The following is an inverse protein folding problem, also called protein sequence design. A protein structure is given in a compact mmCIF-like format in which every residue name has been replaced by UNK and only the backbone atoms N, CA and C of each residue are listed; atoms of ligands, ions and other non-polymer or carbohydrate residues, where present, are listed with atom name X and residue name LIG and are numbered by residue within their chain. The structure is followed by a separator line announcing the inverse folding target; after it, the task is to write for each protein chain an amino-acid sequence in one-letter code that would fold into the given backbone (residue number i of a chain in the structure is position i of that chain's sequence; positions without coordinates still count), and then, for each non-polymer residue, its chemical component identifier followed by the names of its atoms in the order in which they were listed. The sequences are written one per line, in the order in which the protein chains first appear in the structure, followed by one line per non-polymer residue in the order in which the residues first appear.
data_IF_443563107122
#
_entry.id   IF_443563107122
#
_cell.length_a   1.000
_cell.length_b   1.000
_cell.length_c   1.000
_cell.angle_alpha   90.00
_cell.angle_beta   90.00
_cell.angle_gamma   90.00
#
_symmetry.space_group_name_H-M   'P 1'
#
loop_
_entity.id
_entity.type
_entity.pdbx_description
1 polymer ?
#
# COMPACT_ATOMS: atom_id res chain seq x y z
N UNK A 1 13.97 -2.11 0.20
CA UNK A 1 12.60 -2.16 0.69
C UNK A 1 11.96 -2.35 1.48
N UNK A 2 12.86 -3.71 2.30
CA UNK A 2 12.13 -4.35 3.16
C UNK A 2 12.55 -3.45 4.55
N UNK A 3 12.94 -2.79 4.92
CA UNK A 3 12.92 -1.11 5.90
C UNK A 3 11.51 -0.58 6.12
N UNK A 4 11.46 -0.21 4.40
CA UNK A 4 10.29 0.65 4.43
C UNK A 4 8.81 -0.33 4.71
N UNK A 5 8.73 -1.00 4.71
CA UNK A 5 7.56 -2.52 4.81
C UNK A 5 7.43 -2.51 6.15
N UNK A 6 8.54 -2.87 7.49
CA UNK A 6 8.78 -2.64 8.58
C UNK A 6 8.15 -1.80 9.02
N UNK A 7 8.78 -0.53 8.93
CA UNK A 7 8.08 0.89 9.23
C UNK A 7 6.56 0.98 9.55
N UNK A 8 5.90 0.46 7.79
CA UNK A 8 5.00 0.91 7.56
C UNK A 8 4.03 -0.05 8.39
N UNK A 9 4.24 -1.65 8.20
CA UNK A 9 3.54 -2.41 9.13
C UNK A 9 3.44 -2.06 10.72
N UNK A 10 4.54 -1.78 11.32
CA UNK A 10 4.63 -0.94 12.63
C UNK A 10 3.47 0.16 12.49
N UNK A 11 3.84 1.05 11.71
CA UNK A 11 2.84 2.21 11.44
C UNK A 11 1.04 1.85 11.78
N UNK A 12 1.30 0.91 10.57
CA UNK A 12 -0.20 0.40 10.70
C UNK A 12 -0.99 -0.49 11.92
N UNK A 13 0.10 -1.38 12.31
CA UNK A 13 -0.86 -1.87 13.73
C UNK A 13 -0.66 -1.32 14.84
N UNK A 14 0.47 0.24 15.20
CA UNK A 14 0.01 1.41 15.66
C UNK A 14 -1.37 2.12 15.60
N UNK A 15 -2.07 1.86 14.52
CA UNK A 15 -3.26 2.12 13.88
C UNK A 15 -4.22 1.79 13.90
N UNK A 16 -4.31 0.59 14.60
CA UNK A 16 -5.47 -0.34 14.66
C UNK A 16 -6.03 -1.12 13.26
N UNK A 17 -4.93 -1.44 12.44
CA UNK A 17 -4.71 -2.08 11.28
C UNK A 17 -4.41 -3.62 11.51
N UNK A 18 -4.95 -4.30 11.54
CA UNK A 18 -4.16 -6.02 11.34
C UNK A 18 -4.06 -6.81 9.83
N UNK A 19 -2.94 -7.01 9.78
CA UNK A 19 -1.95 -7.79 8.54
C UNK A 19 -2.64 -9.36 8.21
N UNK A 20 -3.66 -9.07 7.47
CA UNK A 20 -4.31 -10.40 7.26
C UNK A 20 -3.42 -11.69 6.26
N UNK A 21 -3.17 -11.25 5.71
CA UNK A 21 -2.12 -11.68 4.31
C UNK A 21 -1.33 -11.01 3.25
N UNK A 22 -0.53 -11.51 3.05
CA UNK A 22 0.82 -11.12 2.25
C UNK A 22 0.72 -12.13 0.71
N UNK A 23 0.78 -11.42 0.07
CA UNK A 23 1.29 -12.47 -1.36
C UNK A 23 1.98 -11.41 -2.19
N UNK A 24 3.29 -11.98 -2.82
CA UNK A 24 4.26 -11.52 -3.66
C UNK A 24 4.29 -12.69 -4.85
N UNK A 25 3.41 -13.27 -5.24
CA UNK A 25 3.22 -14.21 -6.81
C UNK A 25 2.27 -13.00 -6.87
N UNK A 26 2.53 -11.93 -7.19
CA UNK A 26 1.91 -11.20 -8.37
C UNK A 26 2.30 -10.62 -9.96
N UNK A 27 1.64 -9.97 -10.53
CA UNK A 27 1.81 -9.46 -11.52
C UNK A 27 3.19 -8.60 -11.88
N UNK A 28 3.84 -8.11 -13.37
CA UNK A 28 4.82 -7.78 -13.32
C UNK A 28 4.84 -6.04 -12.48
N UNK A 29 3.37 -5.37 -12.90
CA UNK A 29 3.07 -4.12 -12.33
C UNK A 29 3.19 -4.16 -10.50
N UNK A 30 3.23 -5.11 -10.10
CA UNK A 30 2.77 -5.08 -8.84
C UNK A 30 3.94 -6.48 -7.59
N UNK A 31 4.70 -5.76 -7.00
CA UNK A 31 5.58 -6.13 -6.47
C UNK A 31 4.99 -7.27 -5.02
N UNK A 32 4.34 -6.79 -4.63
CA UNK A 32 3.77 -7.16 -3.14
C UNK A 32 2.10 -6.56 -3.48
N UNK A 33 1.06 -7.29 -2.61
CA UNK A 33 0.44 -7.14 -1.81
C UNK A 33 0.28 -7.36 -0.65
N UNK A 34 -0.22 -6.19 0.39
CA UNK A 34 -0.90 -7.00 2.13
C UNK A 34 -2.70 -7.07 2.12
N UNK A 35 -3.41 -7.52 2.38
CA UNK A 35 -4.61 -7.62 2.82
C UNK A 35 -4.49 -7.65 4.27
N UNK A 36 -5.36 -5.95 4.65
CA UNK A 36 -5.28 -5.49 5.79
C UNK A 36 -7.10 -5.71 6.44
N UNK A 37 -7.34 -5.80 7.70
CA UNK A 37 -8.39 -5.21 8.20
C UNK A 37 -8.17 -4.55 9.23
N UNK A 38 -9.27 -3.34 9.49
CA UNK A 38 -9.47 -2.64 10.57
C UNK A 38 -10.34 -3.71 11.70
N UNK A 39 -9.46 -2.73 12.89
CA UNK A 39 -9.67 -3.65 14.09
C UNK A 39 -10.31 -2.45 14.90
N UNK A 40 -10.39 -1.37 14.70
CA UNK A 40 -11.40 -0.57 15.00
C UNK A 40 -11.58 0.81 14.30
N UNK A 41 -12.63 0.94 14.31
CA UNK A 41 -13.53 2.00 13.56
C UNK A 41 -13.54 1.96 11.92
N UNK A 42 -15.08 1.59 11.81
CA UNK A 42 -15.62 0.57 10.74
C UNK A 42 -14.44 -0.52 10.94
N UNK A 43 -15.20 -1.28 11.95
CA UNK A 43 -14.74 -2.54 12.12
C UNK A 43 -15.05 -3.12 11.49
N UNK A 44 -14.26 -4.48 10.71
CA UNK A 44 -13.44 -5.41 9.48
C UNK A 44 -13.77 -4.98 8.41
N UNK A 45 -13.87 -3.58 8.43
CA UNK A 45 -13.29 -2.82 6.49
C UNK A 45 -12.06 -3.83 6.36
N UNK A 46 -11.94 -4.29 5.12
CA UNK A 46 -11.11 -5.25 4.66
C UNK A 46 -10.40 -4.22 3.71
N UNK A 47 -8.75 -3.72 3.24
CA UNK A 47 -8.90 -3.20 2.39
C UNK A 47 -7.17 -3.90 1.94
N UNK A 48 -6.76 -3.81 0.70
CA UNK A 48 -5.46 -4.12 0.21
C UNK A 48 -4.44 -2.76 0.00
N UNK A 49 -3.57 -2.96 0.72
CA UNK A 49 -2.12 -1.82 0.44
C UNK A 49 -1.20 -3.18 -1.06
N UNK A 50 -0.78 -2.19 -1.88
CA UNK A 50 -0.32 -2.34 -3.11
C UNK A 50 1.43 -1.70 -2.98
N UNK A 51 2.04 -2.30 -3.40
CA UNK A 51 3.51 -2.09 -3.68
C UNK A 51 3.72 -1.94 -5.03
N UNK A 52 2.96 -1.00 -5.83
CA UNK A 52 3.26 -0.59 -7.13
C UNK A 52 4.68 -0.83 -7.90
N UNK A 53 5.07 -0.88 -8.81
CA UNK A 53 6.16 -1.44 -9.81
C UNK A 53 6.50 0.03 -11.16
N UNK A 54 7.30 0.47 -10.94
CA UNK A 54 7.72 1.34 -12.33
C UNK A 54 6.78 1.03 -13.13
N UNK A 55 6.22 1.57 -13.97
CA UNK A 55 5.46 1.39 -15.36
C UNK A 55 6.83 0.36 -16.51
N UNK A 56 8.12 1.12 -16.57
CA UNK A 56 9.14 1.02 -17.67
C UNK A 56 10.05 0.08 -17.09
N UNK A 57 9.96 -0.32 -15.64
CA UNK A 57 10.73 -1.34 -15.17
C UNK A 57 10.78 -3.11 -15.97
N UNK A 58 11.99 -3.74 -16.61
CA UNK A 58 11.84 -4.87 -17.10
C UNK A 58 13.07 -5.38 -16.44
N UNK A 59 13.33 -5.23 -14.84
CA UNK A 59 14.52 -6.44 -14.61
C UNK A 59 13.72 -7.10 -13.78
N UNK A 60 13.88 -8.20 -13.00
CA UNK A 60 13.46 -9.49 -12.01
C UNK A 60 13.72 -9.16 -10.67
N UNK A 61 13.82 -7.98 -10.47
CA UNK A 61 13.57 -7.67 -9.28
C UNK A 61 12.79 -6.69 -9.02
N UNK A 62 11.32 -7.20 -9.04
CA UNK A 62 10.34 -6.00 -8.76
C UNK A 62 10.48 -4.76 -7.54
N UNK A 63 11.46 -5.36 -6.41
CA UNK A 63 11.70 -4.62 -5.31
C UNK A 63 12.23 -3.13 -5.50
N UNK A 64 13.37 -3.30 -6.61
CA UNK A 64 13.75 -1.86 -6.63
C UNK A 64 13.36 -1.27 -7.13
N UNK A 65 12.25 -1.52 -7.93
CA UNK A 65 11.80 -0.80 -8.97
C UNK A 65 9.57 -0.29 -8.20
N UNK A 66 9.50 -0.27 -6.83
CA UNK A 66 8.21 0.06 -6.26
C UNK A 66 8.63 1.50 -6.29
N UNK A 67 8.01 2.43 -7.16
CA UNK A 67 8.10 3.58 -6.78
C UNK A 67 6.40 4.36 -6.70
N UNK A 68 5.75 3.32 -5.85
CA UNK A 68 3.98 3.89 -5.57
C UNK A 68 3.48 2.94 -4.73
N UNK A 69 3.30 3.24 -3.20
CA UNK A 69 2.66 2.82 -2.73
C UNK A 69 0.79 3.32 -2.71
N UNK A 70 -0.03 1.59 -3.19
CA UNK A 70 -1.60 2.26 -3.34
C UNK A 70 -2.16 1.48 -1.98
N UNK A 71 -3.36 1.98 -2.15
CA UNK A 71 -4.98 1.46 -1.49
C UNK A 71 -6.14 1.51 -2.10
N UNK A 72 -6.81 -0.13 -2.04
CA UNK A 72 -8.41 -0.28 -2.55
C UNK A 72 -8.99 -1.44 -1.96
N UNK A 73 -10.67 -1.23 -1.97
CA UNK A 73 -10.95 -2.14 -1.84
C UNK A 73 -10.67 -3.94 -2.15
N UNK A 74 -10.27 -3.72 -3.66
CA UNK A 74 -9.70 -4.72 -4.43
C UNK A 74 -8.06 -5.13 -4.79
N UNK A 75 -7.52 -6.25 -5.34
CA UNK A 75 -6.47 -6.31 -5.96
C UNK A 75 -6.86 -6.09 -7.35
N UNK A 76 -6.05 -4.78 -7.93
CA UNK A 76 -6.64 -4.48 -9.35
C UNK A 76 -6.56 -6.01 -9.86
N UNK A 77 -7.11 -6.55 -11.42
CA UNK A 77 -6.90 -7.86 -12.33
C UNK A 77 -5.70 -6.66 -13.05
N UNK A 78 -5.63 -5.73 -13.76
CA UNK A 78 -4.65 -4.69 -14.85
C UNK A 78 -3.88 -3.71 -13.68
N UNK A 79 -2.97 -3.18 -13.59
CA UNK A 79 -2.06 -2.29 -13.76
C UNK A 79 -3.76 -0.50 -14.03
N UNK A 80 -3.35 -0.56 -12.42
CA UNK A 80 -4.62 0.81 -12.18
C UNK A 80 -3.61 1.86 -13.03
N UNK A 81 -5.12 2.90 -13.33
CA UNK A 81 -4.79 4.07 -14.18
C UNK A 81 -5.09 5.15 -12.94
N UNK A 82 -4.61 5.34 -11.73
CA UNK A 82 -5.10 5.81 -10.41
C UNK A 82 -6.32 6.60 -10.08
N UNK A 83 -7.15 6.10 -10.81
CA UNK A 83 -8.89 6.52 -10.30
C UNK A 83 -8.89 5.19 -9.28
N UNK A 84 -10.15 5.66 -8.54
CA UNK A 84 -10.36 4.99 -7.46
C UNK A 84 -9.55 4.46 -6.25
N UNK A 85 -8.07 4.74 -6.72
CA UNK A 85 -7.02 4.54 -5.24
C UNK A 85 -6.16 5.25 -4.82
N UNK A 86 -5.70 5.12 -3.32
CA UNK A 86 -5.27 5.85 -2.56
C UNK A 86 -3.72 5.58 -3.60
N UNK A 87 -3.14 6.75 -3.63
CA UNK A 87 -1.93 6.72 -4.21
C UNK A 87 -0.72 7.35 -3.23
N UNK A 88 0.29 7.16 -2.63
CA UNK A 88 1.27 7.57 -2.49
C UNK A 88 2.61 7.49 -3.14
N UNK A 89 3.59 8.52 -3.66
CA UNK A 89 4.66 8.30 -4.64
C UNK A 89 6.11 8.36 -3.62
N UNK A 90 6.86 7.64 -4.30
CA UNK A 90 7.87 7.70 -2.94
C UNK A 90 8.58 9.24 -3.50
N UNK A 91 9.30 9.37 -3.02
CA UNK A 91 9.95 10.73 -3.09
C UNK A 91 11.73 10.31 -2.10
N UNK A 92 13.18 10.17 -3.04
CA UNK A 92 13.90 10.24 -2.22
C UNK A 92 14.61 10.97 -0.93
N UNK A 93 14.48 10.30 -0.14
CA UNK A 93 14.94 10.83 1.41
C UNK A 93 13.78 11.49 2.02
N UNK A 94 12.57 10.95 1.54
CA UNK A 94 11.20 11.45 2.24
C UNK A 94 10.43 10.51 3.23
N UNK A 95 11.12 9.05 3.09
CA UNK A 95 10.59 7.86 3.79
C UNK A 95 9.23 8.24 5.05
N UNK A 96 9.70 9.21 5.56
CA UNK A 96 8.50 9.30 6.69
C UNK A 96 7.03 10.29 6.59
N UNK A 97 7.86 11.35 5.43
CA UNK A 97 6.74 12.17 4.95
C UNK A 97 5.79 11.13 3.92
N UNK A 98 6.51 10.37 3.40
CA UNK A 98 5.19 9.23 2.56
C UNK A 98 4.51 8.37 3.04
N UNK A 99 5.32 7.63 4.59
CA UNK A 99 4.07 7.04 5.40
C UNK A 99 3.58 8.11 6.20
N UNK A 100 3.72 8.96 6.48
CA UNK A 100 2.71 9.57 7.20
C UNK A 100 1.34 10.76 6.43
N UNK A 101 1.93 10.73 4.72
CA UNK A 101 1.01 10.97 3.53
C UNK A 101 -0.19 10.10 3.33
N UNK A 102 0.06 8.93 3.64
CA UNK A 102 0.12 7.57 2.84
C UNK A 102 -1.34 6.67 4.00
N UNK A 103 -0.86 7.14 5.14
CA UNK A 103 -1.59 6.89 6.48
C UNK A 103 -2.31 7.72 6.67
N UNK A 104 -2.53 8.85 6.37
CA UNK A 104 -3.70 9.70 6.71
C UNK A 104 -4.57 9.73 5.85
N UNK A 105 -4.27 9.44 4.32
CA UNK A 105 -5.37 8.81 3.12
C UNK A 105 -5.95 7.96 3.68
N UNK A 106 -5.26 6.66 4.07
CA UNK A 106 -5.63 6.00 4.85
C UNK A 106 -6.56 6.00 5.75
N UNK A 107 -6.36 6.83 6.66
CA UNK A 107 -7.30 6.98 7.79
C UNK A 107 -8.52 7.56 7.47
N UNK A 108 -8.82 9.27 5.68
CA UNK A 108 -9.75 9.46 5.68
C UNK A 108 -10.70 8.65 5.06
N UNK A 109 -10.09 7.04 4.43
CA UNK A 109 -10.83 6.59 3.83
C UNK A 109 -11.97 5.33 4.83
N UNK A 110 -10.91 5.15 6.20
CA UNK A 110 -11.42 4.39 6.52
C UNK A 110 -12.65 4.80 7.26
N UNK A 111 -12.58 6.15 7.72
CA UNK A 111 -13.51 7.04 8.19
C UNK A 111 -14.86 7.48 7.30
N UNK A 112 -14.78 7.30 5.99
CA UNK A 112 -15.46 8.04 4.70
C UNK A 112 -15.06 9.47 4.96
N UNK A 113 -14.46 9.76 4.80
CA UNK A 113 -13.86 11.25 4.47
C UNK A 113 -13.26 11.63 3.41
N UNK A 114 -13.16 10.77 2.37
CA UNK A 114 -12.83 10.85 1.14
C UNK A 114 -13.89 11.37 -0.06
#
# INVERSE_FOLDING_TARGET
MVYFKELLLDKLALNDWELIKTDDNTDWWLESYWKLRSVRQNYGLEIYVLFLVEPDYFGEEKEKAVWSIGASDRVPLTKPNNEGFINTFFIKGKLKEIICDFMNKLHKYRNNEL
#
